data_IF_882046616492
#
_entry.id   IF_882046616492
#
_cell.length_a   1.000
_cell.length_b   1.000
_cell.length_c   1.000
_cell.angle_alpha   90.00
_cell.angle_beta   90.00
_cell.angle_gamma   90.00
#
_symmetry.space_group_name_H-M   'P 1'
#
loop_
_entity.id
_entity.type
_entity.pdbx_description
1 polymer ?
#
# COMPACT_ATOMS: atom_id res chain seq x y z
N UNK A 1 19.71 -25.87 14.33
CA UNK A 1 20.40 -24.69 14.09
C UNK A 1 22.11 -24.74 14.75
N UNK A 2 22.13 -24.86 15.95
CA UNK A 2 23.50 -24.78 16.57
C UNK A 2 24.18 -26.04 15.77
N UNK A 3 24.06 -27.12 15.74
CA UNK A 3 24.85 -27.93 15.14
C UNK A 3 25.25 -27.71 13.91
N UNK A 4 24.48 -26.93 13.13
CA UNK A 4 25.35 -26.19 11.83
C UNK A 4 26.21 -24.95 12.41
N UNK A 5 25.41 -24.03 12.81
CA UNK A 5 26.61 -23.06 13.17
C UNK A 5 27.94 -23.75 13.84
N UNK A 6 27.97 -24.57 14.54
CA UNK A 6 28.78 -24.53 15.09
C UNK A 6 29.89 -25.77 14.47
N UNK A 7 29.36 -26.17 13.27
CA UNK A 7 29.96 -26.52 12.10
C UNK A 7 31.12 -25.41 11.25
N UNK A 8 30.62 -24.48 10.80
CA UNK A 8 30.88 -23.06 10.41
C UNK A 8 29.88 -22.91 9.25
N UNK A 9 28.68 -23.44 9.35
CA UNK A 9 27.87 -22.62 8.79
C UNK A 9 27.87 -21.37 8.50
N UNK A 10 27.67 -20.92 6.97
CA UNK A 10 27.79 -19.53 7.04
C UNK A 10 26.15 -18.91 6.91
N UNK A 11 26.34 -18.19 8.30
CA UNK A 11 24.76 -17.92 8.73
C UNK A 11 24.31 -16.67 7.78
N UNK A 12 25.02 -15.94 6.96
CA UNK A 12 24.49 -15.48 5.93
C UNK A 12 24.39 -15.56 4.62
N UNK A 13 24.70 -17.00 4.28
CA UNK A 13 24.24 -17.71 3.13
C UNK A 13 22.73 -17.37 2.25
N UNK A 14 22.91 -16.48 1.24
CA UNK A 14 21.83 -16.06 0.33
C UNK A 14 21.21 -17.43 -0.44
N UNK A 15 19.85 -17.75 -0.42
CA UNK A 15 19.57 -19.32 -1.60
C UNK A 15 19.66 -18.47 -2.52
N UNK A 16 20.01 -19.12 -4.06
CA UNK A 16 19.62 -18.90 -5.02
C UNK A 16 18.50 -18.00 -5.77
N UNK A 17 17.59 -18.70 -5.44
CA UNK A 17 16.33 -18.69 -6.01
C UNK A 17 15.10 -17.15 -5.32
N UNK A 18 15.52 -16.90 -4.03
CA UNK A 18 14.67 -15.72 -3.39
C UNK A 18 15.79 -14.88 -2.61
N UNK A 19 16.87 -15.10 -3.02
CA UNK A 19 18.37 -14.60 -2.32
C UNK A 19 17.98 -14.20 -0.39
N UNK A 20 17.02 -15.39 0.26
CA UNK A 20 16.78 -15.29 1.37
C UNK A 20 17.83 -15.43 1.97
N UNK A 21 18.42 -15.16 3.50
CA UNK A 21 19.44 -15.58 4.51
C UNK A 21 18.74 -16.69 5.34
N UNK A 22 19.28 -17.55 5.48
CA UNK A 22 18.93 -18.42 7.28
C UNK A 22 17.57 -17.46 8.32
N UNK A 23 18.14 -15.96 8.40
CA UNK A 23 17.09 -15.22 9.14
C UNK A 23 15.75 -15.14 8.21
N UNK A 24 16.10 -14.68 7.30
CA UNK A 24 14.77 -14.70 6.61
C UNK A 24 13.55 -15.70 6.50
N UNK A 25 14.21 -17.23 6.49
CA UNK A 25 13.51 -18.48 6.64
C UNK A 25 13.44 -18.53 8.10
N UNK A 26 14.16 -18.08 8.90
CA UNK A 26 13.48 -18.44 10.33
C UNK A 26 12.43 -17.51 10.48
N UNK A 27 12.44 -16.39 10.13
CA UNK A 27 11.28 -15.30 10.29
C UNK A 27 9.78 -15.95 9.45
N UNK A 28 9.75 -16.33 8.07
CA UNK A 28 8.44 -16.68 6.95
C UNK A 28 8.59 -18.29 7.28
N UNK A 29 9.30 -18.69 8.23
CA UNK A 29 9.25 -20.42 7.69
C UNK A 29 7.64 -20.86 8.49
N UNK A 30 7.28 -21.64 7.31
CA UNK A 30 5.87 -22.33 7.30
C UNK A 30 5.10 -21.61 8.58
N UNK A 31 4.06 -20.85 8.27
CA UNK A 31 2.70 -20.61 8.69
C UNK A 31 1.70 -21.83 8.72
N UNK A 32 2.49 -23.19 9.01
CA UNK A 32 1.09 -23.62 8.32
C UNK A 32 1.95 -24.83 9.97
N UNK A 33 1.18 -24.69 11.13
CA UNK A 33 0.49 -25.93 12.02
C UNK A 33 0.38 -26.27 12.93
N UNK A 34 1.49 -25.59 13.98
CA UNK A 34 2.25 -26.06 15.43
C UNK A 34 2.18 -24.83 16.46
N UNK A 35 0.97 -24.67 17.23
CA UNK A 35 1.18 -23.60 18.30
C UNK A 35 2.03 -23.37 18.99
N UNK A 36 2.74 -24.79 19.18
CA UNK A 36 4.11 -25.73 20.55
C UNK A 36 5.53 -24.99 19.47
N UNK A 37 5.45 -24.16 18.58
CA UNK A 37 7.04 -23.94 18.03
C UNK A 37 6.96 -22.65 17.65
N UNK A 38 6.57 -21.46 18.98
CA UNK A 38 7.07 -20.34 18.80
C UNK A 38 7.68 -19.93 19.30
N UNK A 39 8.52 -20.62 20.38
CA UNK A 39 9.15 -20.47 21.53
C UNK A 39 10.63 -20.62 20.66
N UNK A 40 10.97 -21.38 19.55
CA UNK A 40 11.81 -22.21 18.96
C UNK A 40 11.91 -21.22 17.87
N UNK A 41 11.19 -20.69 17.13
CA UNK A 41 11.49 -19.71 16.88
C UNK A 41 11.97 -18.58 16.69
N UNK A 42 11.79 -17.90 17.76
CA UNK A 42 12.51 -17.05 18.40
C UNK A 42 13.75 -17.53 19.06
N UNK A 43 14.20 -18.44 19.69
CA UNK A 43 15.24 -18.74 19.87
C UNK A 43 16.25 -19.17 18.79
N UNK A 44 15.67 -19.46 17.68
CA UNK A 44 16.12 -19.70 16.24
C UNK A 44 17.24 -18.33 15.74
N UNK A 45 16.40 -17.41 15.74
CA UNK A 45 16.41 -15.93 15.84
C UNK A 45 17.98 -15.92 16.37
N UNK A 46 17.60 -15.60 17.76
CA UNK A 46 18.34 -15.66 19.05
C UNK A 46 19.87 -15.80 18.28
N UNK A 47 19.39 -17.10 18.15
CA UNK A 47 20.98 -18.47 18.10
C UNK A 47 21.71 -17.70 16.43
N UNK A 48 21.05 -17.22 15.55
CA UNK A 48 21.37 -16.53 14.38
C UNK A 48 22.08 -15.38 14.97
N UNK A 49 21.26 -14.64 15.14
CA UNK A 49 21.86 -12.69 15.61
C UNK A 49 23.25 -13.07 16.45
N UNK A 50 22.95 -14.21 17.58
CA UNK A 50 24.43 -14.51 18.56
C UNK A 50 25.78 -14.68 17.55
N UNK A 51 25.70 -15.99 16.52
CA UNK A 51 26.43 -16.11 15.38
C UNK A 51 26.65 -15.17 14.39
N UNK A 52 26.10 -13.69 14.31
CA UNK A 52 26.75 -12.76 13.80
C UNK A 52 25.77 -12.59 12.31
N UNK A 53 24.47 -13.41 12.08
CA UNK A 53 23.56 -12.96 11.32
C UNK A 53 23.22 -11.34 11.02
N UNK A 54 23.19 -11.06 9.73
CA UNK A 54 23.32 -9.92 8.96
C UNK A 54 21.94 -9.40 8.73
N UNK A 55 21.08 -8.80 9.57
CA UNK A 55 19.77 -8.58 9.69
C UNK A 55 19.38 -7.25 8.19
N UNK A 56 20.19 -6.71 7.97
CA UNK A 56 20.49 -5.70 6.71
C UNK A 56 19.88 -6.43 5.39
N UNK A 57 20.43 -7.65 5.30
CA UNK A 57 20.25 -8.43 3.74
C UNK A 57 19.05 -8.47 3.59
N UNK A 58 19.04 -8.06 1.87
CA UNK A 58 17.52 -7.79 1.35
C UNK A 58 17.15 -9.31 0.65
N UNK A 59 16.21 -9.69 0.57
CA UNK A 59 16.19 -11.03 0.13
C UNK A 59 15.55 -10.64 -1.63
N UNK A 60 14.90 -11.12 -2.54
CA UNK A 60 15.18 -10.77 -3.93
C UNK A 60 13.77 -9.79 -3.92
N UNK A 61 12.84 -9.53 -3.31
CA UNK A 61 11.89 -8.38 -3.16
C UNK A 61 12.34 -7.67 -2.32
N UNK A 62 13.97 -7.13 -1.95
CA UNK A 62 14.68 -6.47 -1.27
C UNK A 62 13.58 -6.11 0.13
N UNK A 63 13.23 -7.33 0.58
CA UNK A 63 12.99 -7.21 2.14
C UNK A 63 14.24 -7.29 2.79
N UNK A 64 14.44 -6.57 4.29
CA UNK A 64 15.21 -7.26 5.25
C UNK A 64 14.84 -7.97 6.19
N UNK A 65 15.43 -8.31 7.21
CA UNK A 65 14.86 -9.18 7.94
C UNK A 65 13.99 -8.44 9.07
N UNK A 66 13.37 -7.32 9.22
CA UNK A 66 12.43 -6.50 10.30
C UNK A 66 11.73 -6.20 9.23
N UNK A 67 11.74 -5.87 7.62
CA UNK A 67 10.99 -6.02 6.27
C UNK A 67 9.57 -7.62 6.46
N UNK A 68 10.78 -8.22 6.52
CA UNK A 68 10.06 -9.82 6.88
C UNK A 68 9.65 -9.77 7.93
N UNK A 69 9.70 -9.37 9.06
CA UNK A 69 8.63 -9.71 9.95
C UNK A 69 7.50 -8.87 9.78
N UNK A 70 7.58 -7.16 9.77
CA UNK A 70 6.70 -6.62 9.15
C UNK A 70 5.68 -6.97 8.60
N UNK A 71 5.78 -7.60 7.12
CA UNK A 71 4.92 -8.13 5.97
C UNK A 71 4.10 -9.42 7.14
N UNK A 72 4.81 -10.19 7.65
CA UNK A 72 4.32 -10.96 8.61
C UNK A 72 3.16 -10.76 9.79
N UNK A 73 3.61 -9.61 10.21
CA UNK A 73 2.58 -9.00 11.05
C UNK A 73 1.61 -8.52 10.51
N UNK A 74 1.63 -8.05 9.47
CA UNK A 74 0.53 -7.47 8.28
C UNK A 74 -0.62 -8.69 7.78
N UNK A 75 0.27 -9.96 7.37
CA UNK A 75 -0.12 -11.38 6.79
C UNK A 75 -1.24 -11.59 7.86
N UNK A 76 -0.84 -12.12 9.11
CA UNK A 76 -1.37 -12.15 10.23
C UNK A 76 -2.96 -11.72 10.90
N UNK A 77 -2.37 -10.11 10.78
CA UNK A 77 -3.57 -9.35 10.88
C UNK A 77 -4.35 -9.34 9.41
N UNK A 78 -4.30 -9.67 8.52
CA UNK A 78 -5.32 -10.02 7.27
C UNK A 78 -6.26 -11.13 7.47
N UNK A 79 -5.55 -12.25 7.90
CA UNK A 79 -6.03 -13.53 7.68
C UNK A 79 -6.31 -13.74 9.25
N UNK A 80 -6.57 -12.93 10.18
CA UNK A 80 -6.98 -12.80 11.91
C UNK A 80 -6.49 -13.55 12.69
N UNK A 81 -4.86 -14.34 12.23
CA UNK A 81 -4.17 -15.32 13.02
C UNK A 81 -3.55 -14.53 13.99
N UNK A 82 -4.21 -14.34 15.07
CA UNK A 82 -4.09 -13.75 16.20
C UNK A 82 -2.57 -14.38 17.33
N UNK A 83 -2.67 -15.48 17.01
CA UNK A 83 -1.21 -16.18 17.60
C UNK A 83 0.09 -15.70 16.75
N UNK A 84 0.23 -15.12 15.32
CA UNK A 84 1.51 -14.94 15.01
C UNK A 84 1.87 -13.61 15.24
N UNK A 85 1.19 -12.68 15.80
CA UNK A 85 1.08 -11.17 16.04
C UNK A 85 2.07 -11.64 16.93
N UNK A 86 1.82 -11.71 18.27
CA UNK A 86 2.37 -11.84 19.48
C UNK A 86 3.88 -12.61 19.09
N UNK A 87 4.15 -13.60 18.15
CA UNK A 87 5.92 -14.00 18.16
C UNK A 87 6.31 -12.91 17.02
N UNK A 88 5.79 -12.83 16.17
CA UNK A 88 6.45 -11.67 15.60
C UNK A 88 7.24 -10.27 16.31
N UNK A 89 5.92 -10.27 17.18
CA UNK A 89 6.45 -8.72 18.16
C UNK A 89 7.58 -9.71 19.30
N UNK A 90 7.40 -10.45 19.60
CA UNK A 90 8.40 -11.05 20.47
C UNK A 90 9.57 -11.30 19.53
N UNK A 91 9.64 -11.44 18.12
CA UNK A 91 10.67 -11.25 17.36
C UNK A 91 11.77 -10.40 17.03
N UNK A 92 10.67 -9.30 16.79
CA UNK A 92 10.48 -7.89 16.54
C UNK A 92 11.43 -6.98 18.52
N UNK A 93 11.30 -7.53 18.81
CA UNK A 93 11.73 -7.06 20.27
C UNK A 93 13.62 -7.73 20.22
N UNK A 94 13.17 -8.98 19.97
CA UNK A 94 14.82 -9.67 19.87
C UNK A 94 15.88 -9.11 18.81
N UNK A 95 15.17 -8.62 17.83
CA UNK A 95 15.88 -7.89 17.27
C UNK A 95 16.41 -6.52 17.28
N UNK A 96 15.74 -5.67 17.91
CA UNK A 96 15.82 -4.47 18.88
C UNK A 96 16.74 -4.75 19.38
N UNK A 97 16.84 -5.68 20.76
CA UNK A 97 17.68 -6.21 21.46
C UNK A 97 19.03 -6.30 21.06
N UNK A 98 19.33 -6.66 19.82
CA UNK A 98 20.48 -6.96 19.28
C UNK A 98 21.11 -5.74 18.30
N UNK A 99 20.10 -4.68 18.24
CA UNK A 99 20.95 -3.64 17.86
C UNK A 99 20.14 -3.07 15.91
N UNK A 100 19.50 -4.24 15.82
CA UNK A 100 18.61 -3.85 14.63
C UNK A 100 17.30 -3.34 14.51
N UNK A 101 17.89 -2.30 14.91
CA UNK A 101 16.57 -1.44 15.13
C UNK A 101 15.49 -1.26 13.34
N UNK A 102 14.29 -0.90 13.95
CA UNK A 102 13.87 -0.08 12.74
C UNK A 102 14.08 1.04 12.57
N UNK A 103 14.13 0.92 10.46
CA UNK A 103 14.78 2.60 10.27
C UNK A 103 14.96 3.91 10.32
N UNK A 104 15.72 4.29 11.39
CA UNK A 104 15.17 5.67 12.04
C UNK A 104 13.67 6.64 11.22
N UNK A 105 14.48 6.44 9.78
CA UNK A 105 13.44 7.53 8.78
C UNK A 105 11.73 6.81 9.19
N UNK A 106 12.21 5.38 9.31
CA UNK A 106 10.51 5.07 9.42
C UNK A 106 9.99 5.13 10.44
N UNK A 107 10.57 5.14 11.52
CA UNK A 107 10.12 5.81 12.88
C UNK A 107 9.87 7.24 12.94
N UNK A 108 10.31 8.30 12.20
CA UNK A 108 10.13 9.28 12.22
C UNK A 108 8.89 9.41 11.38
N UNK A 109 8.76 9.02 10.32
CA UNK A 109 7.51 9.26 9.24
C UNK A 109 6.26 8.65 10.27
N UNK A 110 6.40 7.07 11.19
CA UNK A 110 5.13 6.78 11.62
C UNK A 110 4.95 8.25 13.07
N UNK A 111 5.68 8.41 13.60
CA UNK A 111 5.40 9.82 14.86
C UNK A 111 5.16 11.06 14.07
N UNK A 112 5.11 10.80 12.43
CA UNK A 112 4.60 12.27 11.80
C UNK A 112 5.54 13.53 12.37
N UNK A 113 6.94 13.20 12.45
CA UNK A 113 7.72 14.05 13.06
C UNK A 113 8.76 14.41 11.03
N UNK A 114 8.43 15.78 10.30
CA UNK A 114 8.75 16.69 10.24
C UNK A 114 9.87 17.22 9.69
N UNK A 115 10.60 17.40 10.95
CA UNK A 115 11.95 18.09 10.93
C UNK A 115 12.83 16.68 11.28
N UNK A 116 12.40 15.79 11.80
CA UNK A 116 13.18 14.81 12.06
C UNK A 116 13.45 13.95 10.70
N UNK A 117 12.45 13.52 9.92
CA UNK A 117 12.94 13.00 8.54
C UNK A 117 13.42 14.69 7.68
N UNK A 118 13.58 15.25 7.47
CA UNK A 118 14.62 16.38 6.66
C UNK A 118 15.60 16.27 7.02
N UNK A 119 15.78 16.14 8.87
CA UNK A 119 17.21 16.02 9.61
C UNK A 119 18.27 14.87 8.47
N UNK A 120 17.27 13.61 9.27
CA UNK A 120 17.71 12.61 8.28
C UNK A 120 18.14 12.69 6.87
N UNK A 121 17.48 12.97 6.08
CA UNK A 121 17.62 13.46 4.76
C UNK A 121 18.22 14.29 4.66
N UNK A 122 18.85 15.39 4.74
CA UNK A 122 19.85 16.58 5.05
C UNK A 122 21.37 16.08 5.34
N UNK A 123 21.15 15.65 6.52
CA UNK A 123 22.39 14.52 6.99
C UNK A 123 23.65 14.01 5.53
N UNK A 124 22.71 13.22 5.30
CA UNK A 124 22.81 12.69 4.03
C UNK A 124 23.59 12.90 2.73
N UNK A 125 23.70 14.59 2.48
CA UNK A 125 23.83 15.35 1.37
C UNK A 125 25.35 16.18 1.90
N UNK A 126 25.80 16.18 3.19
CA UNK A 126 26.97 16.96 3.71
C UNK A 126 28.12 16.12 3.65
N UNK A 127 27.85 14.45 3.87
CA UNK A 127 29.10 13.76 3.86
C UNK A 127 29.57 13.03 2.77
N UNK A 128 30.47 13.13 1.78
CA UNK A 128 30.69 12.79 0.96
C UNK A 128 31.51 11.26 1.31
N UNK A 129 31.17 10.59 2.32
CA UNK A 129 31.99 9.27 2.49
C UNK A 129 30.64 8.27 2.54
N UNK A 130 30.77 7.01 1.85
CA UNK A 130 29.98 6.33 1.15
C UNK A 130 28.98 5.68 1.98
N UNK A 131 28.68 5.66 3.18
CA UNK A 131 28.35 4.94 4.16
C UNK A 131 26.81 5.68 4.55
N UNK A 132 26.73 7.02 4.78
CA UNK A 132 25.81 8.03 5.32
C UNK A 132 24.66 8.64 4.45
N UNK A 133 24.49 7.86 3.15
CA UNK A 133 23.62 7.96 2.15
C UNK A 133 21.95 7.90 2.39
N UNK A 134 21.11 7.64 2.96
CA UNK A 134 19.63 7.26 3.14
C UNK A 134 19.98 6.62 1.81
N UNK A 135 19.83 5.38 1.57
CA UNK A 135 19.59 4.45 0.34
C UNK A 135 18.66 4.97 -0.65
N UNK A 136 18.64 4.36 -1.54
CA UNK A 136 17.38 4.80 -2.44
C UNK A 136 16.18 3.47 -1.97
N UNK A 137 16.82 2.53 -1.43
CA UNK A 137 15.50 1.10 -0.67
C UNK A 137 15.27 2.43 0.28
N UNK A 138 16.01 2.86 1.29
CA UNK A 138 15.20 3.03 2.13
C UNK A 138 14.33 4.22 1.77
N UNK A 139 14.74 5.46 0.97
CA UNK A 139 13.83 6.30 0.56
C UNK A 139 12.51 6.03 -0.12
N UNK A 140 12.39 4.30 -0.70
CA UNK A 140 11.61 3.83 -1.42
C UNK A 140 10.84 3.27 -0.41
N UNK A 141 11.02 2.82 0.90
CA UNK A 141 10.30 2.08 1.81
C UNK A 141 9.39 3.42 2.81
N UNK A 142 10.48 4.67 2.73
CA UNK A 142 9.66 5.63 3.22
C UNK A 142 8.61 6.09 2.64
N UNK A 143 8.48 6.23 1.56
CA UNK A 143 7.35 6.84 0.53
C UNK A 143 6.06 5.86 0.46
N UNK A 144 6.43 4.94 0.72
CA UNK A 144 5.16 3.34 0.98
C UNK A 144 4.87 3.35 2.81
N UNK A 145 5.35 3.73 2.83
CA UNK A 145 5.14 3.76 4.95
C UNK A 145 4.60 5.14 5.42
N UNK A 146 5.00 6.18 4.14
CA UNK A 146 4.23 7.40 4.30
C UNK A 146 2.50 7.36 3.71
N UNK A 147 2.19 6.43 2.69
CA UNK A 147 0.93 6.17 1.65
C UNK A 147 0.46 5.21 2.94
N UNK A 148 1.30 3.76 3.81
CA UNK A 148 0.46 3.13 4.66
C UNK A 148 0.12 3.92 5.61
N UNK A 149 0.65 5.00 6.41
CA UNK A 149 0.42 5.88 7.50
C UNK A 149 -1.08 6.43 6.78
N UNK A 150 -1.28 7.59 5.73
CA UNK A 150 -2.13 7.89 4.52
C UNK A 150 -3.53 7.32 5.13
N UNK A 151 -3.19 5.86 4.55
CA UNK A 151 -4.48 4.46 4.82
C UNK A 151 -4.68 4.34 6.47
N UNK A 152 -3.86 4.60 7.01
CA UNK A 152 -4.74 4.06 8.64
C UNK A 152 -5.01 5.52 8.71
N UNK A 153 -4.53 6.69 9.21
CA UNK A 153 -5.12 7.84 9.51
C UNK A 153 -6.85 8.38 8.58
N UNK A 154 -7.23 7.48 7.58
CA UNK A 154 -8.57 7.23 6.96
C UNK A 154 -9.20 6.49 7.78
N UNK A 155 -8.26 5.17 8.57
CA UNK A 155 -9.04 4.48 8.96
C UNK A 155 -9.92 4.91 10.65
N UNK A 156 -8.36 5.94 10.72
CA UNK A 156 -8.46 6.35 12.22
C UNK A 156 -9.19 7.25 11.96
N UNK A 157 -10.61 7.48 12.68
CA UNK A 157 -11.41 8.45 12.62
C UNK A 157 -11.47 9.86 13.68
N UNK A 158 -10.61 9.83 14.36
CA UNK A 158 -9.83 10.98 15.20
C UNK A 158 -8.83 11.65 14.28
N UNK A 159 -8.38 11.58 13.20
CA UNK A 159 -7.13 11.97 12.42
C UNK A 159 -7.68 13.93 12.15
N UNK A 160 -6.42 14.62 12.75
CA UNK A 160 -6.65 16.12 12.66
C UNK A 160 -5.73 16.75 11.08
N UNK A 161 -6.51 17.31 10.87
CA UNK A 161 -6.06 18.48 9.64
C UNK A 161 -4.59 18.58 9.69
N UNK A 162 -3.97 18.28 10.27
CA UNK A 162 -2.38 18.55 10.95
C UNK A 162 -1.90 17.57 10.18
N UNK A 163 -2.49 16.25 10.89
CA UNK A 163 -1.37 15.00 10.49
C UNK A 163 -1.72 14.72 9.34
N UNK A 164 -2.39 14.97 8.11
CA UNK A 164 -2.55 14.99 7.20
C UNK A 164 -1.33 16.23 6.19
N UNK A 165 -1.33 17.45 6.89
CA UNK A 165 -0.12 18.33 6.64
C UNK A 165 0.97 17.66 7.13
N UNK A 166 1.28 17.27 7.78
CA UNK A 166 2.67 17.06 8.33
C UNK A 166 2.87 15.38 7.02
N UNK A 167 1.94 14.69 6.96
CA UNK A 167 2.61 13.70 6.45
C UNK A 167 2.63 14.11 4.70
N UNK A 168 1.98 14.56 3.93
CA UNK A 168 2.37 15.55 2.95
C UNK A 168 3.71 16.09 2.91
N UNK A 169 4.14 16.97 3.84
CA UNK A 169 5.23 17.68 3.88
C UNK A 169 6.24 16.41 4.33
N UNK A 170 5.98 15.42 4.37
CA UNK A 170 6.97 14.26 4.52
C UNK A 170 7.18 13.60 2.95
N UNK A 171 5.74 13.38 2.52
CA UNK A 171 5.71 12.52 0.93
C UNK A 171 6.85 13.79 0.06
N UNK A 172 6.70 14.47 0.06
CA UNK A 172 7.00 16.12 -0.76
C UNK A 172 8.68 15.81 -0.30
N UNK A 173 9.51 15.89 1.33
CA UNK A 173 10.33 15.85 1.12
C UNK A 173 11.16 14.41 0.87
N UNK A 174 10.81 12.97 1.01
CA UNK A 174 10.82 12.22 0.50
C UNK A 174 11.09 11.76 -1.20
N UNK A 175 10.19 12.83 -1.90
CA UNK A 175 10.31 12.68 -3.36
C UNK A 175 11.36 13.82 -3.87
N UNK A 176 11.78 14.64 -2.80
CA UNK A 176 12.58 15.64 -3.12
C UNK A 176 13.79 14.98 -3.28
N UNK A 177 14.06 14.30 -2.14
CA UNK A 177 15.36 13.19 -1.76
C UNK A 177 15.49 12.21 -2.87
N UNK A 178 14.76 11.98 -4.22
CA UNK A 178 14.95 10.83 -4.84
C UNK A 178 13.96 9.77 -4.90
N UNK A 179 13.12 9.61 -4.00
CA UNK A 179 12.22 8.68 -3.78
C UNK A 179 11.41 7.92 -4.99
N UNK A 180 11.36 6.68 -5.35
CA UNK A 180 10.13 6.72 -6.56
C UNK A 180 9.27 6.49 -6.40
N UNK A 181 7.96 7.06 -6.55
CA UNK A 181 6.89 7.32 -6.70
C UNK A 181 6.46 6.32 -7.05
N UNK A 182 6.69 5.54 -8.08
CA UNK A 182 6.36 4.02 -8.72
C UNK A 182 6.94 2.76 -7.79
N UNK A 183 7.74 2.95 -6.70
CA UNK A 183 7.69 1.87 -5.54
C UNK A 183 6.95 1.10 -5.56
N UNK A 184 7.14 -0.22 -5.76
CA UNK A 184 6.24 -1.41 -5.48
C UNK A 184 6.50 -2.31 -4.57
N UNK A 185 5.80 -2.37 -2.93
CA UNK A 185 6.19 -3.86 -2.49
C UNK A 185 5.71 -4.53 -3.11
N UNK A 186 6.58 -5.90 -3.52
CA UNK A 186 6.40 -6.97 -4.31
C UNK A 186 5.55 -7.66 -3.18
N UNK A 187 4.73 -7.90 -2.82
CA UNK A 187 4.20 -8.72 -1.89
C UNK A 187 3.35 -9.75 -2.82
N UNK A 188 3.94 -10.94 -3.08
CA UNK A 188 3.41 -12.02 -3.81
C UNK A 188 2.66 -12.59 -3.35
N UNK A 189 1.28 -12.65 -2.76
CA UNK A 189 0.51 -13.86 -2.64
C UNK A 189 -0.68 -14.37 -3.14
N UNK A 190 -0.57 -15.30 -3.52
CA UNK A 190 -1.09 -16.38 -4.58
C UNK A 190 -2.38 -16.19 -4.44
N UNK A 191 -3.07 -15.40 -3.58
CA UNK A 191 -5.03 -14.98 -3.83
C UNK A 191 -5.20 -13.82 -3.94
N UNK A 192 -6.42 -13.78 -5.50
CA UNK A 192 -6.51 -12.63 -5.58
C UNK A 192 -6.81 -11.13 -5.12
N UNK A 193 -6.01 -10.26 -5.24
CA UNK A 193 -6.22 -9.05 -5.17
C UNK A 193 -4.60 -9.02 -3.57
N UNK A 194 -3.35 -8.98 -4.90
CA UNK A 194 -2.14 -8.38 -3.76
C UNK A 194 -2.31 -7.10 -3.30
N UNK A 195 -1.91 -6.87 -2.16
CA UNK A 195 -1.42 -5.20 -1.68
C UNK A 195 0.00 -4.90 -2.26
N UNK A 196 -0.57 -5.04 -3.60
CA UNK A 196 0.83 -4.62 -4.47
C UNK A 196 0.14 -3.03 -4.86
N UNK A 197 0.84 -2.05 -4.72
CA UNK A 197 0.41 -0.47 -5.13
C UNK A 197 1.38 0.30 -5.15
N UNK A 198 1.81 0.99 -5.91
CA UNK A 198 2.57 2.07 -5.94
C UNK A 198 1.99 3.13 -4.49
N UNK A 199 2.49 4.07 -4.29
CA UNK A 199 2.21 5.48 -3.44
C UNK A 199 0.74 5.49 -3.60
N UNK A 200 0.81 6.05 -4.68
CA UNK A 200 -0.34 6.94 -5.32
C UNK A 200 -2.02 5.80 -5.33
N UNK A 201 -1.62 4.88 -5.82
CA UNK A 201 -2.98 3.45 -5.75
C UNK A 201 -3.06 3.21 -3.95
N UNK A 202 -2.19 3.35 -3.42
CA UNK A 202 -2.49 2.98 -1.98
C UNK A 202 -3.39 3.96 -1.53
N UNK A 203 -3.19 5.36 -1.63
CA UNK A 203 -3.85 6.59 -0.75
C UNK A 203 -5.30 6.73 -1.93
N UNK A 204 -4.80 6.37 -3.10
CA UNK A 204 -6.57 5.76 -4.11
C UNK A 204 -7.54 4.82 -3.04
N UNK A 205 -6.97 4.07 -3.05
CA UNK A 205 -7.50 2.73 -1.88
C UNK A 205 -7.82 3.21 -0.59
N UNK A 206 -7.55 3.54 -0.02
CA UNK A 206 -7.82 4.33 0.97
C UNK A 206 -8.99 5.16 1.15
N UNK A 207 -9.16 6.37 0.20
CA UNK A 207 -10.29 6.98 -0.40
C UNK A 207 -11.36 5.98 -0.56
N UNK A 208 -11.32 5.26 -1.15
CA UNK A 208 -12.45 4.10 -1.73
C UNK A 208 -12.83 2.75 -0.19
N UNK A 209 -12.25 3.17 0.46
CA UNK A 209 -12.65 2.37 1.78
C UNK A 209 -12.93 3.51 3.00
N UNK A 210 -12.42 4.36 2.89
CA UNK A 210 -12.89 5.92 3.98
C UNK A 210 -13.26 7.33 3.12
N UNK A 211 -13.46 8.19 4.14
CA UNK A 211 -13.83 9.40 3.63
C UNK A 211 -12.73 10.24 4.52
N UNK A 212 -11.68 10.92 3.54
CA UNK A 212 -10.55 11.34 4.45
C UNK A 212 -11.22 13.28 4.96
N UNK A 213 -10.63 12.99 6.17
CA UNK A 213 -11.32 14.38 6.84
C UNK A 213 -10.49 15.67 5.96
N UNK A 214 -9.40 15.68 5.45
CA UNK A 214 -8.93 16.32 4.98
C UNK A 214 -8.96 16.53 3.22
N UNK A 215 -9.99 16.59 2.69
CA UNK A 215 -10.21 16.32 0.94
C UNK A 215 -9.24 17.61 0.48
N UNK A 216 -8.96 18.45 0.59
CA UNK A 216 -8.08 19.77 0.25
C UNK A 216 -6.90 18.94 0.28
N UNK A 217 -6.18 19.07 1.61
CA UNK A 217 -5.20 18.26 1.28
C UNK A 217 -4.44 16.72 0.88
N UNK A 218 -5.22 16.02 0.51
CA UNK A 218 -5.53 14.57 -0.29
C UNK A 218 -5.67 14.78 -1.61
N UNK A 219 -6.28 16.04 -2.16
CA UNK A 219 -6.02 16.49 -3.27
C UNK A 219 -4.68 16.94 -4.21
N UNK A 220 -4.01 17.48 -2.88
CA UNK A 220 -2.75 18.18 -2.88
C UNK A 220 -1.29 16.88 -2.86
N UNK A 221 -1.36 15.80 -2.00
CA UNK A 221 -0.86 15.14 -2.28
C UNK A 221 -1.05 14.15 -3.32
N UNK A 222 -2.20 13.67 -3.96
CA UNK A 222 -2.26 13.06 -5.24
C UNK A 222 -1.82 14.17 -6.43
N UNK A 223 -2.11 15.21 -6.60
CA UNK A 223 -1.37 16.27 -7.29
C UNK A 223 0.60 16.18 -7.66
N UNK A 224 0.80 16.34 -5.64
CA UNK A 224 2.35 16.35 -6.25
C UNK A 224 2.95 14.77 -6.39
N UNK A 225 2.44 13.99 -5.78
CA UNK A 225 3.03 12.51 -6.79
C UNK A 225 2.73 12.53 -7.95
N UNK A 226 1.65 13.09 -8.74
CA UNK A 226 1.44 12.87 -10.33
C UNK A 226 2.31 14.07 -10.94
N UNK A 227 2.44 15.07 -10.55
CA UNK A 227 4.04 15.99 -10.99
C UNK A 227 5.23 15.51 -10.91
N UNK A 228 5.14 14.82 -9.67
CA UNK A 228 6.84 14.15 -9.57
C UNK A 228 6.98 12.92 -10.40
N UNK A 229 6.00 12.14 -11.20
CA UNK A 229 6.05 10.84 -11.85
C UNK A 229 5.34 9.47 -11.67
N UNK A 230 4.56 9.75 -10.55
CA UNK A 230 3.99 9.28 -9.98
C UNK A 230 2.57 8.62 -11.43
N UNK A 231 2.63 7.21 -11.91
CA UNK A 231 2.13 6.69 -12.91
C UNK A 231 0.59 5.89 -12.43
N UNK A 232 -0.65 6.43 -13.55
CA UNK A 232 -1.69 5.58 -13.00
C UNK A 232 -1.85 4.79 -13.45
N UNK A 233 -1.72 3.46 -12.78
CA UNK A 233 -1.04 1.80 -13.46
C UNK A 233 -2.77 1.11 -13.54
N UNK A 234 -3.30 0.32 -14.29
CA UNK A 234 -4.31 -0.50 -14.40
C UNK A 234 -5.01 -0.22 -13.13
N UNK A 235 -4.37 -1.23 -12.11
CA UNK A 235 -4.60 -1.42 -10.63
C UNK A 235 -5.17 -0.40 -10.17
N UNK A 236 -5.23 1.00 -9.99
CA UNK A 236 -5.54 2.44 -9.62
C UNK A 236 -7.01 2.76 -10.76
N UNK A 237 -6.86 2.51 -11.75
CA UNK A 237 -7.63 2.72 -12.71
C UNK A 237 -8.98 2.23 -12.21
N UNK A 238 -8.64 0.54 -12.05
CA UNK A 238 -9.72 -0.20 -11.76
C UNK A 238 -10.58 0.38 -10.56
N UNK A 239 -10.02 0.82 -9.50
CA UNK A 239 -10.57 1.47 -8.32
C UNK A 239 -11.60 1.98 -8.72
N UNK A 240 -11.95 2.96 -10.07
CA UNK A 240 -13.13 3.51 -10.07
C UNK A 240 -14.69 3.21 -10.58
N UNK A 241 -14.60 1.62 -11.40
CA UNK A 241 -15.61 0.96 -11.26
C UNK A 241 -16.14 0.24 -10.01
N UNK A 242 -15.11 -0.18 -9.35
CA UNK A 242 -15.30 -0.59 -7.88
C UNK A 242 -16.60 0.45 -6.94
N UNK A 243 -15.42 1.86 -6.61
CA UNK A 243 -15.77 2.96 -6.30
C UNK A 243 -17.26 3.31 -6.43
N UNK A 244 -17.93 3.17 -8.07
CA UNK A 244 -18.81 3.38 -8.95
C UNK A 244 -20.10 2.13 -8.11
N UNK A 245 -19.91 0.95 -8.40
CA UNK A 245 -20.45 -0.09 -7.71
C UNK A 245 -20.89 -0.31 -6.39
N UNK A 246 -19.84 1.03 -5.55
CA UNK A 246 -20.31 0.82 -3.84
C UNK A 246 -21.26 2.09 -3.62
N UNK A 247 -21.02 2.62 -4.83
CA UNK A 247 -21.68 4.13 -4.37
C UNK A 247 -20.49 5.18 -3.15
N UNK A 248 -19.81 5.02 -3.73
CA UNK A 248 -18.92 5.90 -3.31
C UNK A 248 -18.72 7.12 -3.91
N UNK A 249 -19.74 7.99 -4.12
CA UNK A 249 -19.75 9.24 -4.88
C UNK A 249 -18.08 10.58 -4.38
N UNK A 250 -17.81 10.31 -2.99
CA UNK A 250 -16.78 11.00 -3.14
C UNK A 250 -15.38 10.44 -3.35
N UNK A 251 -15.15 9.13 -3.30
CA UNK A 251 -13.81 8.84 -4.07
C UNK A 251 -14.02 8.41 -6.00
N UNK A 252 -15.20 8.54 -6.23
CA UNK A 252 -15.57 8.58 -7.88
C UNK A 252 -15.05 10.06 -8.00
N UNK A 253 -15.57 10.98 -7.47
CA UNK A 253 -15.46 12.50 -7.73
C UNK A 253 -13.46 12.84 -7.56
N UNK A 254 -12.79 12.22 -6.63
CA UNK A 254 -11.47 11.91 -6.50
C UNK A 254 -10.66 11.28 -7.65
N UNK A 255 -11.43 10.00 -8.12
CA UNK A 255 -10.22 9.67 -9.16
C UNK A 255 -10.85 10.23 -10.08
N UNK A 256 -12.01 10.75 -10.87
CA UNK A 256 -11.83 11.72 -11.85
C UNK A 256 -11.24 13.08 -11.78
N UNK A 257 -11.68 13.74 -10.67
CA UNK A 257 -11.13 15.38 -11.45
C UNK A 257 -9.86 15.16 -10.12
N UNK A 258 -9.54 14.97 -9.04
CA UNK A 258 -7.69 14.77 -8.48
C UNK A 258 -6.84 13.88 -9.13
N UNK A 259 -7.36 12.21 -9.89
CA UNK A 259 -6.02 11.44 -10.18
C UNK A 259 -6.46 11.47 -11.90
N UNK A 260 -7.85 12.20 -12.32
CA UNK A 260 -7.34 12.17 -13.88
C UNK A 260 -7.34 10.45 -14.42
N UNK A 261 -8.40 9.67 -13.82
CA UNK A 261 -8.56 8.70 -14.33
C UNK A 261 -10.42 8.90 -15.53
N UNK A 262 -9.56 8.18 -16.64
CA UNK A 262 -11.17 7.97 -17.75
C UNK A 262 -12.11 7.67 -17.04
N UNK A 263 -13.22 8.72 -16.94
CA UNK A 263 -14.71 8.16 -16.78
C UNK A 263 -15.27 7.13 -16.99
N UNK A 264 -14.89 6.62 -18.78
CA UNK A 264 -15.14 5.62 -19.62
C UNK A 264 -14.38 4.52 -19.08
N UNK A 265 -13.32 4.35 -18.49
CA UNK A 265 -12.50 3.25 -18.26
C UNK A 265 -13.36 2.02 -18.21
N UNK A 266 -12.83 0.94 -19.03
CA UNK A 266 -13.21 -0.59 -18.93
C UNK A 266 -12.83 -1.45 -18.20
N UNK A 267 -13.12 -1.79 -17.09
CA UNK A 267 -12.94 -2.56 -16.56
C UNK A 267 -13.02 -3.91 -16.73
N UNK A 268 -12.80 -4.99 -15.37
CA UNK A 268 -12.73 -6.26 -16.02
C UNK A 268 -14.37 -6.67 -16.52
N UNK A 269 -14.64 -7.38 -17.25
CA UNK A 269 -15.91 -7.98 -18.46
C UNK A 269 -15.87 -6.24 -19.45
N UNK A 270 -15.08 -5.63 -19.78
CA UNK A 270 -15.73 -4.32 -20.12
C UNK A 270 -16.76 -3.41 -19.29
N UNK A 271 -16.93 -3.74 -17.91
CA UNK A 271 -17.79 -2.72 -17.13
C UNK A 271 -17.23 -1.26 -16.69
N UNK A 272 -18.09 -0.44 -17.42
CA UNK A 272 -17.97 0.78 -16.76
C UNK A 272 -17.92 1.38 -15.37
N UNK A 273 -17.39 2.61 -14.86
CA UNK A 273 -17.99 3.02 -14.04
C UNK A 273 -19.85 3.22 -14.10
N UNK A 274 -20.04 3.65 -15.05
CA UNK A 274 -21.66 3.83 -15.28
C UNK A 274 -22.39 2.65 -15.29
N UNK A 275 -21.82 1.98 -15.88
CA UNK A 275 -22.75 0.17 -16.35
C UNK A 275 -22.96 -0.24 -14.47
N UNK A 276 -21.72 -0.40 -13.62
CA UNK A 276 -22.11 -0.70 -12.43
C UNK A 276 -23.11 0.18 -11.37
N UNK A 277 -22.58 1.77 -11.41
CA UNK A 277 -23.30 2.32 -10.78
C UNK A 277 -25.22 2.41 -10.91
N UNK A 278 -25.39 1.95 -12.36
CA UNK A 278 -26.01 2.26 -13.04
C UNK A 278 -27.38 0.78 -12.36
N UNK A 279 -25.89 -0.73 -12.76
CA UNK A 279 -26.84 -1.89 -12.11
C UNK A 279 -27.12 -1.64 -10.98
N UNK A 280 -26.18 -1.21 -9.95
CA UNK A 280 -26.45 -1.39 -8.19
C UNK A 280 -26.98 -0.29 -7.73
N UNK A 281 -28.16 0.46 -8.70
CA UNK A 281 -29.20 1.95 -8.04
C UNK A 281 -28.19 3.26 -7.45
N UNK A 282 -26.87 3.12 -7.82
CA UNK A 282 -26.17 4.47 -7.42
C UNK A 282 -26.31 5.76 -8.03
N UNK A 283 -27.78 5.95 -7.76
CA UNK A 283 -28.32 7.24 -8.51
C UNK A 283 -27.55 8.37 -8.62
N UNK A 284 -26.99 8.83 -7.09
CA UNK A 284 -26.14 10.28 -6.72
C UNK A 284 -24.47 9.80 -7.52
N UNK A 285 -24.26 8.78 -8.22
CA UNK A 285 -23.27 8.22 -8.28
C UNK A 285 -23.15 8.47 -10.33
N UNK A 286 -24.75 7.95 -10.64
CA UNK A 286 -24.87 8.20 -12.11
C UNK A 286 -24.65 9.56 -12.19
N UNK A 287 -25.81 10.54 -11.29
CA UNK A 287 -25.56 11.89 -11.42
C UNK A 287 -24.29 12.37 -11.76
N UNK A 288 -23.24 12.45 -11.18
CA UNK A 288 -21.97 12.72 -10.78
C UNK A 288 -21.38 12.22 -12.40
N UNK A 289 -21.56 11.03 -12.68
CA UNK A 289 -20.98 10.60 -14.02
C UNK A 289 -21.44 11.38 -15.45
N UNK A 290 -22.55 11.91 -15.28
CA UNK A 290 -23.43 12.51 -15.99
C UNK A 290 -23.04 13.79 -15.83
N UNK A 291 -23.10 14.67 -15.17
CA UNK A 291 -22.42 15.82 -15.12
C UNK A 291 -20.91 16.24 -15.66
N UNK A 292 -20.14 15.07 -15.96
CA UNK A 292 -18.83 15.33 -16.74
C UNK A 292 -19.51 14.71 -17.92
N UNK A 293 -19.03 15.76 -18.89
CA UNK A 293 -19.08 15.71 -20.28
C UNK A 293 -18.38 14.69 -20.99
N UNK A 294 -17.29 14.21 -20.66
CA UNK A 294 -16.54 13.49 -20.76
C UNK A 294 -16.75 12.06 -20.80
N UNK A 295 -18.25 11.56 -20.28
CA UNK A 295 -18.87 10.34 -19.65
C UNK A 295 -19.48 10.16 -21.11
N UNK A 296 -19.01 8.71 -21.31
CA UNK A 296 -19.84 8.08 -23.25
C UNK A 296 -21.15 7.05 -22.07
N UNK A 297 -22.38 7.60 -23.05
CA UNK A 297 -23.32 7.01 -22.68
C UNK A 297 -24.03 5.68 -23.17
N UNK A 298 -23.08 5.19 -24.44
CA UNK A 298 -23.33 3.98 -25.51
C UNK A 298 -21.90 3.03 -24.99
N UNK A 299 -21.63 2.97 -24.52
CA UNK A 299 -20.26 2.07 -24.04
C UNK A 299 -21.03 0.95 -23.41
N UNK A 300 -20.79 -0.47 -23.80
CA UNK A 300 -21.35 -1.51 -24.04
C UNK A 300 -20.55 -2.68 -23.45
N UNK A 301 -20.83 -3.67 -22.08
CA UNK A 301 -20.26 -4.13 -21.63
C UNK A 301 -19.47 -5.53 -22.76
N UNK A 302 -19.06 -6.67 -22.59
CA UNK A 302 -18.24 -7.98 -22.99
C UNK A 302 -19.34 -8.69 -23.42
N UNK A 303 -21.11 -8.17 -22.51
CA UNK A 303 -21.90 -9.27 -23.17
C UNK A 303 -22.98 -7.79 -24.16
N UNK A 304 -22.57 -7.19 -24.43
CA UNK A 304 -22.86 -6.23 -25.86
C UNK A 304 -24.09 -5.84 -24.36
N UNK A 305 -23.97 -4.84 -23.58
CA UNK A 305 -25.08 -4.46 -22.42
C UNK A 305 -24.54 -3.11 -22.32
N UNK A 306 -25.68 -2.00 -22.17
CA UNK A 306 -25.21 -0.84 -21.67
C UNK A 306 -25.61 -0.34 -20.59
N UNK A 307 -25.60 0.91 -19.77
CA UNK A 307 -25.59 0.52 -18.48
C UNK A 307 -27.72 1.11 -18.63
N UNK A 308 -28.10 1.09 -19.17
CA UNK A 308 -29.33 2.03 -19.30
C UNK A 308 -30.28 -0.16 -19.43
N UNK A 309 -29.43 -0.73 -19.81
CA UNK A 309 -30.15 -2.12 -20.04
C UNK A 309 -29.83 -2.57 -18.66
N UNK A 310 -28.92 -2.42 -17.99
CA UNK A 310 -28.53 -3.14 -16.52
C UNK A 310 -29.68 -2.29 -15.35
N UNK A 311 -29.82 -0.55 -15.64
CA UNK A 311 -30.74 -0.25 -15.01
C UNK A 311 -32.17 -0.74 -15.03
N UNK A 312 -32.63 -0.56 -16.42
CA UNK A 312 -33.74 -1.56 -16.75
C UNK A 312 -34.14 -2.89 -16.00
N UNK A 313 -33.35 -3.80 -16.32
CA UNK A 313 -33.49 -5.40 -15.79
C UNK A 313 -33.39 -5.40 -14.34
N UNK A 314 -33.19 -4.28 -13.67
CA UNK A 314 -32.88 -4.24 -12.00
C UNK A 314 -34.01 -2.95 -11.41
N UNK A 315 -34.87 -2.79 -12.29
CA UNK A 315 -36.12 -2.05 -12.39
C UNK A 315 -35.46 -0.51 -11.33
N UNK A 316 -34.52 0.37 -11.84
CA UNK A 316 -33.86 1.17 -11.52
C UNK A 316 -34.26 2.54 -12.09
N UNK A 317 -35.42 2.54 -11.63
CA UNK A 317 -36.25 3.54 -12.38
C UNK A 317 -35.54 5.16 -12.51
N UNK A 318 -35.25 5.49 -11.42
CA UNK A 318 -34.68 6.71 -11.47
C UNK A 318 -33.44 6.99 -12.89
N UNK A 319 -32.85 5.56 -12.13
CA UNK A 319 -31.69 5.91 -13.32
C UNK A 319 -31.83 5.84 -14.79
N UNK A 320 -33.17 4.48 -14.81
CA UNK A 320 -33.55 5.25 -16.10
C UNK A 320 -33.94 6.17 -16.55
N UNK A 321 -34.73 7.12 -15.61
CA UNK A 321 -34.65 8.61 -16.12
C UNK A 321 -33.66 9.05 -15.55
N UNK A 322 -32.56 8.96 -15.23
CA UNK A 322 -31.39 10.23 -15.82
C UNK A 322 -30.77 9.48 -17.30
N UNK A 323 -30.85 8.50 -17.47
CA UNK A 323 -29.96 8.05 -18.41
C UNK A 323 -30.73 8.41 -20.44
N UNK A 324 -32.07 8.60 -19.89
CA UNK A 324 -33.06 8.84 -21.05
C UNK A 324 -33.31 10.51 -21.48
N UNK A 325 -32.93 11.30 -20.68
CA UNK A 325 -32.98 13.00 -19.90
C UNK A 325 -32.33 13.11 -21.60
N UNK A 326 -32.47 14.14 -22.29
CA UNK A 326 -31.84 14.55 -23.29
C UNK A 326 -31.40 15.65 -22.62
N UNK A 327 -29.59 15.56 -23.19
CA UNK A 327 -28.52 16.65 -22.85
C UNK A 327 -28.92 17.69 -24.00
#
# INVERSE_FOLDING_TARGET
>A
MEVLINAGADVNAQNQIAKMTPLHCAIRGTFQTFRETHSRRIECVKLLLQAGADGTLCDMKGMDALDSIDDAIRESQMRKMGNIEEEMMGMRETFNAFGLKSSPLLQLIDTLDVEGVRGCLVASTAEADDEAAVGQVELNKGILASAEKFRSLVNDNYADVSAYQSLREIIICLLDAGADPNSHLTVTDTTQHPLEGAPLHIICASICSGSPIAADVTAEIIKDLLSRGAKIGSITMDLLPVAAHRGKLHAVKFLIQCVGVDPNFRGRQGMTSLILSSRSGRADVVQLLLENTATDLDIVDDSGKRAIDYATANDKVDIVRLLTKPN
#
